data_IF_849648967826
#
_entry.id   IF_849648967826
#
_cell.length_a   1.000
_cell.length_b   1.000
_cell.length_c   1.000
_cell.angle_alpha   90.00
_cell.angle_beta   90.00
_cell.angle_gamma   90.00
#
_symmetry.space_group_name_H-M   'P 1'
#
loop_
_entity.id
_entity.type
_entity.pdbx_description
1 polymer ?
#
# COMPACT_ATOMS: atom_id res chain seq x y z
N UNK A 1 -19.40 -9.55 -1.18
CA UNK A 1 -18.57 -8.25 -1.34
C UNK A 1 -18.39 -8.08 0.27
N UNK A 2 -17.96 -8.26 1.06
CA UNK A 2 -17.79 -7.98 2.28
C UNK A 2 -16.28 -7.00 1.92
N UNK A 3 -16.48 -5.86 1.58
CA UNK A 3 -15.62 -4.89 1.85
C UNK A 3 -15.08 -4.79 2.97
N UNK A 4 -13.80 -4.25 3.46
CA UNK A 4 -13.00 -4.72 4.98
C UNK A 4 -13.92 -3.13 5.35
N UNK A 5 -14.05 -3.22 6.59
CA UNK A 5 -14.37 -1.80 6.69
C UNK A 5 -13.32 -0.73 7.30
N UNK A 6 -13.68 0.68 6.58
CA UNK A 6 -13.10 1.88 6.68
C UNK A 6 -12.36 1.95 7.54
N UNK A 7 -11.36 2.20 8.66
CA UNK A 7 -10.99 2.53 10.05
C UNK A 7 -11.65 3.96 9.90
N UNK A 8 -12.92 4.59 10.33
CA UNK A 8 -12.82 5.56 10.06
C UNK A 8 -11.72 6.82 10.37
N UNK A 9 -11.70 8.27 9.94
CA UNK A 9 -10.60 9.05 9.99
C UNK A 9 -11.11 9.65 11.38
N UNK A 10 -9.83 9.34 12.56
CA UNK A 10 -9.99 9.70 13.68
C UNK A 10 -10.35 11.43 13.83
N UNK A 11 -11.76 11.72 14.24
CA UNK A 11 -12.11 13.13 13.91
C UNK A 11 -11.85 13.78 15.12
N UNK A 12 -11.05 13.08 16.30
CA UNK A 12 -10.76 13.75 17.12
C UNK A 12 -9.55 15.18 16.97
N UNK A 13 -10.05 16.59 17.96
CA UNK A 13 -9.01 17.57 16.92
C UNK A 13 -7.52 17.26 18.24
N UNK A 14 -6.61 16.85 17.68
CA UNK A 14 -5.19 16.89 18.87
C UNK A 14 -5.82 18.06 19.90
N UNK A 15 -4.95 17.32 20.62
CA UNK A 15 -5.02 18.38 22.06
C UNK A 15 -3.25 19.80 21.86
N UNK A 16 -4.04 20.71 21.82
CA UNK A 16 -2.83 21.99 21.26
C UNK A 16 -2.94 22.14 19.39
N UNK A 17 -3.65 21.41 19.01
CA UNK A 17 -3.82 21.29 17.14
C UNK A 17 -4.39 22.73 16.95
N UNK A 18 -4.13 23.54 15.61
CA UNK A 18 -4.59 24.89 14.96
C UNK A 18 -5.49 23.76 14.27
N UNK A 19 -7.03 24.44 15.18
CA UNK A 19 -8.52 23.99 14.56
C UNK A 19 -8.61 23.96 12.86
N UNK A 20 -8.31 24.93 12.33
CA UNK A 20 -8.56 25.21 10.57
C UNK A 20 -7.10 24.58 9.95
N UNK A 21 -6.01 24.40 10.79
CA UNK A 21 -5.23 23.39 9.97
C UNK A 21 -5.69 21.69 9.87
N UNK A 22 -5.90 21.84 11.00
CA UNK A 22 -6.29 19.76 11.38
C UNK A 22 -8.13 19.92 10.57
N UNK A 23 -8.82 21.03 10.41
CA UNK A 23 -9.86 21.03 9.41
C UNK A 23 -9.69 20.74 8.19
N UNK A 24 -8.33 21.51 7.81
CA UNK A 24 -8.00 21.02 5.87
C UNK A 24 -7.83 20.23 5.89
N UNK A 25 -6.65 19.43 7.04
CA UNK A 25 -6.28 18.10 6.87
C UNK A 25 -7.76 17.18 6.58
N UNK A 26 -8.61 17.10 7.75
CA UNK A 26 -9.71 16.53 7.51
C UNK A 26 -10.48 16.63 6.24
N UNK A 27 -10.44 17.66 5.70
CA UNK A 27 -11.07 17.58 4.19
C UNK A 27 -10.08 17.31 3.24
N UNK A 28 -8.86 16.49 3.23
CA UNK A 28 -8.07 16.05 2.31
C UNK A 28 -8.25 14.40 2.81
N UNK A 29 -8.40 14.34 3.54
CA UNK A 29 -8.77 13.09 3.92
C UNK A 29 -9.72 12.53 3.84
N UNK A 30 -10.80 13.16 3.56
CA UNK A 30 -12.70 12.93 3.48
C UNK A 30 -12.62 12.09 1.75
N UNK A 31 -11.48 13.03 0.73
CA UNK A 31 -11.42 12.21 -0.39
C UNK A 31 -10.77 10.71 -0.53
N UNK A 32 -11.90 9.74 -1.16
CA UNK A 32 -11.99 8.61 -1.21
C UNK A 32 -12.41 8.68 -2.58
N UNK A 33 -11.31 6.55 -3.06
CA UNK A 33 -12.00 6.52 -4.06
C UNK A 33 -13.24 6.40 -4.56
N UNK A 34 -14.14 5.98 -3.87
CA UNK A 34 -15.99 5.42 -3.83
C UNK A 34 -16.75 7.08 -3.79
N UNK A 35 -15.81 8.26 -3.37
CA UNK A 35 -16.00 9.61 -3.78
C UNK A 35 -15.20 10.23 -3.66
N UNK A 36 -14.84 10.71 -4.96
CA UNK A 36 -13.88 11.17 -5.09
C UNK A 36 -13.85 12.91 -5.74
N UNK A 37 -15.13 13.16 -5.28
CA UNK A 37 -15.19 14.48 -5.60
C UNK A 37 -16.82 15.04 -4.53
N UNK A 38 -16.21 16.32 -3.50
CA UNK A 38 -16.57 16.63 -3.07
C UNK A 38 -17.94 18.16 -3.46
N UNK A 39 -18.94 18.53 -2.88
CA UNK A 39 -19.91 19.83 -3.32
C UNK A 39 -19.50 20.27 -1.82
N UNK A 40 -19.47 22.11 -1.69
CA UNK A 40 -19.25 22.93 -0.10
C UNK A 40 -20.23 21.98 1.10
N UNK A 41 -21.64 22.16 0.47
CA UNK A 41 -22.69 21.69 1.46
C UNK A 41 -22.46 20.25 2.16
N UNK A 42 -22.04 19.62 1.24
CA UNK A 42 -21.75 17.97 1.36
C UNK A 42 -20.59 17.94 2.35
N UNK A 43 -19.57 18.20 2.02
CA UNK A 43 -18.40 18.66 3.56
C UNK A 43 -19.22 19.11 4.71
N UNK A 44 -19.89 20.08 4.45
CA UNK A 44 -20.05 21.12 5.74
C UNK A 44 -21.33 20.17 6.67
N UNK A 45 -21.97 19.39 6.04
CA UNK A 45 -23.30 18.31 6.12
C UNK A 45 -22.08 17.30 6.99
N UNK A 46 -21.26 16.85 6.31
CA UNK A 46 -19.75 15.70 6.86
C UNK A 46 -19.38 16.09 7.96
N UNK A 47 -18.79 17.30 8.35
CA UNK A 47 -18.43 17.50 9.47
C UNK A 47 -19.18 17.96 10.50
N UNK A 48 -20.18 18.47 10.54
CA UNK A 48 -20.99 19.32 11.03
C UNK A 48 -20.40 20.84 11.50
N UNK A 49 -19.74 21.16 9.94
CA UNK A 49 -19.45 22.87 10.10
C UNK A 49 -20.86 23.80 9.20
N UNK A 50 -20.04 24.90 10.07
CA UNK A 50 -20.92 26.23 8.37
C UNK A 50 -20.57 26.01 7.22
N UNK A 51 -21.47 25.86 6.21
CA UNK A 51 -21.34 26.42 4.76
C UNK A 51 -20.09 27.31 4.52
N UNK A 52 -19.99 28.30 5.08
CA UNK A 52 -18.97 29.37 4.83
C UNK A 52 -17.46 29.05 5.58
N UNK A 53 -17.56 28.22 6.61
CA UNK A 53 -15.94 27.51 7.05
C UNK A 53 -15.78 26.38 5.89
N UNK A 54 -16.60 25.38 5.15
CA UNK A 54 -16.21 24.74 4.71
C UNK A 54 -15.83 25.68 3.23
N UNK A 55 -17.03 26.32 2.85
CA UNK A 55 -16.54 27.10 1.46
C UNK A 55 -14.89 27.68 1.29
N UNK A 56 -14.39 28.18 2.69
CA UNK A 56 -13.07 29.30 2.62
C UNK A 56 -12.03 27.90 2.75
N UNK A 57 -12.42 26.30 3.36
CA UNK A 57 -11.16 25.27 3.51
C UNK A 57 -10.78 25.23 2.14
N UNK A 58 -12.00 24.63 1.55
CA UNK A 58 -11.83 24.00 -0.23
C UNK A 58 -11.26 25.28 -0.75
N UNK A 59 -11.76 26.78 -0.74
CA UNK A 59 -11.25 27.56 -1.72
C UNK A 59 -9.55 28.10 -1.35
N UNK A 60 -9.38 27.77 0.08
CA UNK A 60 -8.15 27.57 0.09
C UNK A 60 -6.91 26.97 -0.28
N UNK A 61 -7.23 25.64 -0.13
CA UNK A 61 -7.06 24.22 -0.88
C UNK A 61 -7.04 24.41 -2.06
N UNK A 62 -8.03 24.81 -3.03
CA UNK A 62 -7.88 24.55 -4.37
C UNK A 62 -6.68 25.78 -4.49
N UNK A 63 -6.75 26.86 -4.00
CA UNK A 63 -5.58 28.38 -4.09
C UNK A 63 -4.32 27.84 -3.96
N UNK A 64 -3.81 26.57 -3.43
CA UNK A 64 -2.43 26.18 -3.28
C UNK A 64 -2.48 25.02 -3.93
N UNK A 65 -3.70 24.36 -4.92
CA UNK A 65 -2.84 23.28 -5.61
C UNK A 65 -3.54 22.13 -4.73
N UNK A 66 -3.72 21.87 -4.02
CA UNK A 66 -4.42 20.56 -3.09
C UNK A 66 -5.63 20.36 -3.34
N UNK A 67 -6.78 21.37 -4.35
CA UNK A 67 -7.83 20.55 -4.56
C UNK A 67 -7.69 21.19 -6.10
N UNK A 68 -8.76 20.97 -6.88
CA UNK A 68 -8.99 21.37 -8.28
C UNK A 68 -10.53 21.60 -7.96
N UNK A 69 -11.22 22.91 -8.39
CA UNK A 69 -12.75 22.97 -8.59
C UNK A 69 -13.00 22.55 -9.73
N UNK A 70 -14.50 21.90 -10.23
CA UNK A 70 -14.80 22.02 -11.29
C UNK A 70 -15.87 23.25 -11.78
N UNK A 71 -15.52 24.25 -12.67
CA UNK A 71 -16.37 25.35 -12.67
C UNK A 71 -18.07 24.66 -13.24
N UNK A 72 -18.12 23.83 -13.56
CA UNK A 72 -19.74 23.02 -14.34
C UNK A 72 -19.79 22.94 -12.96
N UNK A 73 -19.61 21.91 -11.89
CA UNK A 73 -20.33 21.21 -10.60
C UNK A 73 -20.26 21.61 -10.07
N UNK A 74 -19.50 22.62 -9.54
CA UNK A 74 -18.41 23.60 -8.14
C UNK A 74 -18.01 22.24 -7.26
N UNK A 75 -18.04 21.30 -7.86
CA UNK A 75 -17.33 20.19 -7.28
C UNK A 75 -16.03 20.15 -6.79
N UNK A 76 -15.26 19.87 -5.60
CA UNK A 76 -14.10 19.80 -5.48
C UNK A 76 -13.16 18.80 -5.69
N UNK A 77 -12.37 18.17 -6.01
CA UNK A 77 -10.70 16.69 -6.20
C UNK A 77 -10.01 17.04 -6.18
N UNK A 78 -9.19 16.49 -5.67
CA UNK A 78 -7.82 16.08 -5.20
C UNK A 78 -6.91 16.72 -6.24
N UNK A 79 -6.19 17.64 -5.79
CA UNK A 79 -5.17 18.80 -6.88
C UNK A 79 -3.91 17.95 -6.90
N UNK A 80 -3.53 18.56 -8.07
CA UNK A 80 -1.66 18.30 -8.24
C UNK A 80 -0.56 18.52 -7.10
N UNK A 81 -0.91 18.87 -6.31
CA UNK A 81 0.11 19.34 -5.18
C UNK A 81 0.15 17.87 -4.21
N UNK A 82 -1.32 17.40 -4.10
CA UNK A 82 -0.92 16.43 -2.96
C UNK A 82 0.14 15.19 -4.01
N UNK A 83 -0.18 15.13 -5.20
CA UNK A 83 1.03 13.74 -6.22
C UNK A 83 2.30 14.21 -5.76
N UNK A 84 2.81 15.47 -5.76
CA UNK A 84 3.94 16.22 -5.40
C UNK A 84 4.10 15.74 -4.41
N UNK A 85 3.95 16.13 -3.32
CA UNK A 85 4.33 15.33 -1.66
C UNK A 85 4.40 13.81 -1.73
N UNK A 86 3.15 13.39 -3.04
CA UNK A 86 3.44 11.87 -2.16
C UNK A 86 4.83 11.37 -3.24
N UNK A 87 5.18 11.54 -3.84
CA UNK A 87 6.10 11.47 -4.79
C UNK A 87 7.33 11.64 -4.10
N UNK A 88 7.39 13.01 -3.56
CA UNK A 88 8.38 13.57 -2.70
C UNK A 88 8.67 12.39 -1.31
N UNK A 89 7.65 11.95 -0.95
CA UNK A 89 7.55 10.91 0.46
C UNK A 89 8.18 9.80 -0.35
N UNK A 90 7.90 9.27 -1.60
CA UNK A 90 8.21 8.06 -1.77
C UNK A 90 9.87 8.37 -2.22
N UNK A 91 10.12 9.20 -2.81
CA UNK A 91 11.83 8.92 -2.99
C UNK A 91 12.84 9.75 -1.96
N UNK A 92 12.09 9.88 -0.60
CA UNK A 92 12.76 10.63 0.27
C UNK A 92 13.14 8.88 1.23
N UNK A 93 13.31 8.29 1.10
CA UNK A 93 13.29 6.66 2.07
C UNK A 93 12.52 6.88 3.13
N UNK A 94 11.65 7.73 3.14
CA UNK A 94 10.85 7.76 4.23
C UNK A 94 9.94 5.88 4.74
N UNK A 95 9.22 5.81 3.45
CA UNK A 95 8.78 4.65 3.21
C UNK A 95 9.56 3.37 4.04
N UNK A 96 10.96 3.22 3.18
CA UNK A 96 12.18 2.48 3.96
C UNK A 96 12.15 2.46 5.46
N UNK A 97 12.78 3.98 6.11
CA UNK A 97 12.65 3.46 7.45
C UNK A 97 11.40 3.25 8.04
N UNK A 98 9.98 3.38 7.22
CA UNK A 98 8.85 2.81 8.09
C UNK A 98 8.38 1.52 8.09
N UNK A 99 9.43 0.95 6.75
CA UNK A 99 9.35 -0.70 6.65
C UNK A 99 10.04 -1.12 7.81
N UNK A 100 11.44 -0.91 7.40
CA UNK A 100 12.59 -1.80 7.89
C UNK A 100 12.15 -2.50 9.35
N UNK A 101 11.84 -1.88 10.32
CA UNK A 101 11.56 -2.40 11.29
C UNK A 101 10.39 -3.30 11.50
N UNK A 102 9.73 -3.33 10.82
CA UNK A 102 8.42 -4.37 10.47
C UNK A 102 9.32 -5.78 9.49
N UNK A 103 9.83 -5.60 8.97
CA UNK A 103 10.51 -6.30 7.71
C UNK A 103 11.75 -6.93 8.78
N UNK A 104 12.39 -6.45 9.47
CA UNK A 104 13.49 -7.10 10.18
C UNK A 104 13.08 -7.96 11.70
N UNK A 105 11.28 -7.45 12.40
CA UNK A 105 10.88 -8.47 12.67
C UNK A 105 10.21 -9.73 12.13
N UNK A 106 10.06 -9.64 11.17
CA UNK A 106 9.40 -10.65 10.30
C UNK A 106 10.57 -11.67 10.20
N UNK A 107 11.51 -10.95 9.54
CA UNK A 107 12.80 -11.70 9.17
C UNK A 107 13.32 -12.72 10.16
N UNK A 108 13.40 -12.20 11.69
CA UNK A 108 13.72 -12.71 12.54
C UNK A 108 12.58 -14.00 13.30
N UNK A 109 11.50 -13.82 13.09
CA UNK A 109 10.46 -14.67 13.10
C UNK A 109 10.27 -15.89 12.15
N UNK A 110 10.62 -15.93 10.71
CA UNK A 110 10.80 -16.71 9.64
C UNK A 110 11.84 -17.56 9.22
N UNK A 111 12.96 -16.50 9.58
CA UNK A 111 14.48 -16.64 8.90
C UNK A 111 14.84 -16.63 7.25
N UNK A 112 13.29 -16.61 6.65
CA UNK A 112 12.93 -16.23 4.81
C UNK A 112 13.38 -14.47 4.68
N UNK A 113 13.53 -14.38 3.49
CA UNK A 113 13.85 -13.42 2.59
C UNK A 113 12.43 -12.46 2.47
N UNK A 114 12.25 -11.08 2.97
CA UNK A 114 11.55 -10.02 3.59
C UNK A 114 11.03 -9.35 2.49
N UNK A 115 10.27 -8.85 2.03
CA UNK A 115 9.96 -8.01 0.69
C UNK A 115 9.18 -6.98 0.64
N UNK A 116 8.93 -5.77 0.66
CA UNK A 116 7.98 -4.79 0.53
C UNK A 116 7.77 -4.35 -0.72
N UNK A 117 7.15 -3.92 -1.25
CA UNK A 117 6.74 -4.15 -2.91
C UNK A 117 5.51 -3.12 -2.76
N UNK A 118 5.74 -1.81 -3.78
CA UNK A 118 4.80 -1.33 -4.60
C UNK A 118 4.16 -1.17 -6.15
N UNK A 119 3.18 -1.08 -6.52
CA UNK A 119 2.89 -1.02 -7.48
C UNK A 119 3.95 0.07 -8.14
N UNK A 120 4.44 0.14 -9.74
CA UNK A 120 5.09 0.13 -11.03
C UNK A 120 4.71 0.32 -12.18
N UNK A 121 3.73 0.45 -12.82
CA UNK A 121 2.49 0.02 -13.74
C UNK A 121 2.53 -1.33 -13.70
N UNK A 122 2.79 -2.27 -14.57
CA UNK A 122 2.74 -3.80 -15.18
C UNK A 122 3.56 -4.04 -14.39
N UNK A 123 4.15 -3.60 -13.11
CA UNK A 123 4.83 -4.49 -12.31
C UNK A 123 4.74 -4.02 -11.05
N UNK A 124 5.17 -5.13 -9.79
CA UNK A 124 5.33 -4.02 -8.54
C UNK A 124 7.26 -4.12 -8.45
N UNK A 125 7.35 -2.79 -7.94
CA UNK A 125 9.10 -2.35 -7.27
C UNK A 125 9.55 -3.05 -6.58
N UNK A 126 10.16 -2.99 -5.88
CA UNK A 126 10.82 -3.68 -4.40
C UNK A 126 11.09 -2.20 -4.01
N UNK A 127 10.54 -1.68 -2.93
CA UNK A 127 10.85 -0.82 -2.12
C UNK A 127 11.53 -0.72 -0.88
N UNK A 128 11.40 -2.17 0.02
CA UNK A 128 12.03 -2.31 0.95
C UNK A 128 12.47 -3.80 0.98
N UNK A 129 13.56 -4.08 1.45
CA UNK A 129 14.15 -6.22 2.03
C UNK A 129 14.47 -6.23 2.72
N UNK A 130 14.68 -7.47 3.42
CA UNK A 130 15.62 -7.74 4.52
C UNK A 130 16.08 -9.29 4.02
N UNK A 131 17.20 -9.98 3.71
CA UNK A 131 17.59 -10.83 3.40
C UNK A 131 17.39 -12.22 4.47
N UNK A 132 16.72 -12.96 4.01
CA UNK A 132 16.67 -14.27 4.74
C UNK A 132 18.16 -14.80 5.58
N UNK A 133 17.84 -15.69 6.20
CA UNK A 133 19.40 -16.52 6.52
C UNK A 133 19.68 -17.12 5.43
N UNK A 134 21.19 -18.07 5.96
CA UNK A 134 22.00 -18.29 4.18
C UNK A 134 20.90 -19.95 4.33
N UNK A 135 21.20 -19.57 3.11
CA UNK A 135 21.05 -21.31 2.63
C UNK A 135 21.30 -21.45 1.26
N UNK A 136 21.55 -22.59 0.06
CA UNK A 136 21.88 -22.88 -0.76
C UNK A 136 21.89 -22.68 -1.97
N UNK A 137 20.34 -21.59 -1.69
CA UNK A 137 19.73 -20.88 -2.81
C UNK A 137 19.65 -19.45 -2.14
N UNK A 138 20.02 -18.32 -2.21
CA UNK A 138 19.84 -17.22 -1.54
C UNK A 138 18.83 -16.25 -2.87
N UNK A 139 17.86 -16.20 -2.19
CA UNK A 139 16.60 -15.28 -3.03
C UNK A 139 16.98 -13.89 -2.56
N UNK A 140 18.18 -12.99 -3.63
CA UNK A 140 18.37 -11.61 -3.59
C UNK A 140 17.66 -10.84 -3.92
N UNK A 141 16.09 -10.10 -3.09
CA UNK A 141 15.86 -9.22 -3.63
C UNK A 141 16.70 -7.59 -3.63
N UNK A 142 16.50 -7.12 -4.70
CA UNK A 142 17.55 -6.07 -4.84
C UNK A 142 16.15 -4.89 -4.36
N UNK A 143 16.47 -3.80 -3.71
CA UNK A 143 15.57 -2.53 -3.92
C UNK A 143 15.52 -2.39 -4.97
N UNK A 144 14.64 -1.97 -5.72
CA UNK A 144 14.49 -1.33 -7.35
C UNK A 144 13.81 -2.63 -8.13
N UNK A 145 14.50 -3.55 -7.82
CA UNK A 145 13.88 -4.41 -8.73
C UNK A 145 12.48 -4.73 -9.33
N UNK A 146 11.85 -5.09 -10.55
CA UNK A 146 10.62 -5.15 -10.91
C UNK A 146 10.52 -6.04 -11.31
N UNK A 147 9.14 -6.81 -10.28
CA UNK A 147 8.25 -8.01 -10.24
C UNK A 147 7.16 -8.01 -11.22
N UNK A 148 7.47 -8.99 -12.35
CA UNK A 148 5.68 -9.29 -13.30
C UNK A 148 4.39 -8.78 -12.49
N UNK A 149 3.27 -8.15 -12.93
CA UNK A 149 2.26 -8.19 -12.07
C UNK A 149 1.14 -9.60 -12.61
N UNK A 150 1.84 -10.26 -13.04
CA UNK A 150 1.00 -11.55 -13.62
C UNK A 150 2.11 -12.68 -12.84
N UNK A 151 3.35 -12.52 -12.64
CA UNK A 151 3.61 -13.83 -11.88
C UNK A 151 3.98 -13.42 -10.38
N UNK A 152 3.79 -14.51 -9.62
CA UNK A 152 4.49 -14.58 -8.15
C UNK A 152 3.71 -14.29 -7.09
N UNK A 153 4.03 -14.51 -5.85
CA UNK A 153 2.88 -14.08 -5.40
C UNK A 153 2.97 -12.59 -5.09
N UNK A 154 4.01 -12.33 -4.71
CA UNK A 154 4.23 -10.76 -4.53
C UNK A 154 3.21 -10.08 -5.06
N UNK A 155 2.91 -10.01 -6.37
CA UNK A 155 2.26 -9.14 -7.54
C UNK A 155 1.22 -9.63 -7.54
N UNK A 156 0.42 -11.27 -7.29
CA UNK A 156 -0.87 -11.10 -7.53
C UNK A 156 -1.14 -10.81 -6.11
N UNK A 157 -0.98 -10.93 -5.04
CA UNK A 157 -1.60 -10.21 -3.89
C UNK A 157 -1.69 -9.14 -3.78
N UNK A 158 -1.40 -7.83 -5.01
CA UNK A 158 -1.20 -6.79 -5.02
C UNK A 158 -2.98 -6.73 -6.06
N UNK A 159 -2.15 -7.17 -7.61
CA UNK A 159 -3.03 -7.09 -8.23
C UNK A 159 -4.26 -7.35 -8.40
N UNK A 160 -4.57 -8.70 -7.41
CA UNK A 160 -6.06 -9.39 -7.05
C UNK A 160 -6.86 -8.41 -6.32
N UNK A 161 -6.64 -7.60 -5.46
CA UNK A 161 -7.31 -6.29 -4.97
C UNK A 161 -7.73 -5.15 -5.85
N UNK A 162 -7.28 -4.78 -6.74
CA UNK A 162 -7.49 -3.71 -7.27
C UNK A 162 -9.17 -3.81 -7.97
N UNK A 163 -9.86 -2.62 -8.51
CA UNK A 163 -11.26 -2.88 -9.30
C UNK A 163 -11.25 -3.77 -10.27
N UNK A 164 -12.49 -4.24 -10.71
CA UNK A 164 -11.95 -5.00 -11.98
C UNK A 164 -11.93 -4.33 -12.96
N UNK A 165 -12.61 -3.31 -13.06
CA UNK A 165 -12.25 -2.67 -14.29
C UNK A 165 -10.87 -1.91 -14.76
N UNK A 166 -10.37 -1.51 -13.63
CA UNK A 166 -8.58 -1.36 -13.54
C UNK A 166 -7.74 -2.32 -13.63
N UNK A 167 -8.29 -3.54 -12.90
CA UNK A 167 -7.65 -4.69 -13.00
C UNK A 167 -7.27 -5.19 -14.86
N UNK A 168 -8.89 -5.38 -15.22
CA UNK A 168 -8.91 -5.57 -17.07
C UNK A 168 -8.46 -4.52 -17.91
N UNK A 169 -8.16 -3.45 -17.67
CA UNK A 169 -7.71 -2.48 -18.57
C UNK A 169 -6.07 -2.97 -18.62
N UNK A 170 -5.72 -3.21 -17.40
CA UNK A 170 -3.80 -3.28 -17.08
C UNK A 170 -3.87 -4.64 -17.54
N UNK A 171 -4.44 -5.58 -17.74
CA UNK A 171 -4.12 -7.18 -18.29
C UNK A 171 -4.72 -7.30 -19.49
N UNK A 172 -5.53 -6.34 -20.12
CA UNK A 172 -5.96 -6.83 -21.49
C UNK A 172 -5.35 -6.55 -22.25
N UNK A 173 -4.96 -7.51 -23.44
CA UNK A 173 -3.93 -7.33 -24.72
C UNK A 173 -2.57 -7.12 -24.33
N UNK A 174 -2.18 -7.64 -23.03
CA UNK A 174 -0.68 -7.50 -22.75
C UNK A 174 -0.45 -8.85 -22.71
N UNK A 175 0.92 -9.39 -23.85
CA UNK A 175 1.64 -10.26 -23.42
C UNK A 175 1.91 -10.69 -22.28
N UNK A 176 2.06 -11.84 -21.47
CA UNK A 176 2.55 -12.00 -20.31
C UNK A 176 3.23 -13.13 -20.42
N UNK A 177 4.81 -12.61 -20.32
CA UNK A 177 5.82 -13.58 -20.25
C UNK A 177 6.12 -14.92 -19.49
N UNK A 178 6.59 -15.63 -20.20
CA UNK A 178 6.92 -17.61 -19.50
C UNK A 178 8.26 -17.10 -19.09
N UNK A 179 7.97 -17.04 -17.15
CA UNK A 179 9.40 -17.20 -16.87
C UNK A 179 10.17 -18.89 -16.39
N UNK A 180 9.04 -19.35 -16.15
CA UNK A 180 8.98 -20.91 -16.34
C UNK A 180 7.94 -21.87 -16.43
N UNK A 181 7.82 -23.24 -16.06
CA UNK A 181 6.66 -24.15 -16.87
C UNK A 181 5.54 -23.42 -16.00
N UNK A 182 5.52 -23.01 -15.11
CA UNK A 182 4.38 -22.53 -13.99
C UNK A 182 4.11 -21.38 -13.97
N UNK A 183 4.97 -20.12 -15.09
CA UNK A 183 4.06 -19.37 -14.96
C UNK A 183 3.09 -19.25 -15.48
N UNK A 184 1.73 -18.43 -15.21
CA UNK A 184 0.26 -18.49 -15.43
C UNK A 184 1.05 -17.36 -16.74
N UNK A 185 0.11 -17.42 -17.79
CA UNK A 185 0.04 -16.49 -18.88
C UNK A 185 -1.59 -16.50 -19.94
N UNK A 186 -2.04 -17.45 -19.29
CA UNK A 186 -3.51 -17.25 -19.59
C UNK A 186 -4.34 -16.39 -18.88
N UNK A 187 -4.92 -15.31 -19.58
CA UNK A 187 -6.09 -14.07 -18.70
C UNK A 187 -6.71 -14.37 -18.06
N UNK A 188 -7.78 -15.62 -18.20
CA UNK A 188 -8.93 -16.14 -17.56
C UNK A 188 -8.58 -17.39 -16.40
N UNK A 189 -6.89 -17.61 -16.36
CA UNK A 189 -6.67 -18.33 -15.72
C UNK A 189 -6.19 -17.30 -14.49
N UNK A 190 -5.51 -16.48 -14.97
CA UNK A 190 -4.95 -15.25 -13.97
C UNK A 190 -6.35 -14.48 -13.12
N UNK A 191 -7.36 -14.44 -14.18
CA UNK A 191 -7.89 -13.78 -13.00
C UNK A 191 -8.95 -15.01 -12.30
N UNK A 192 -9.08 -16.60 -12.61
CA UNK A 192 -9.60 -17.25 -11.16
C UNK A 192 -8.40 -17.37 -10.08
N UNK A 193 -7.30 -16.99 -10.16
CA UNK A 193 -6.55 -17.24 -9.54
C UNK A 193 -6.95 -15.53 -8.68
N UNK A 194 -6.48 -14.78 -8.88
CA UNK A 194 -7.09 -13.36 -8.52
C UNK A 194 -8.33 -13.68 -7.23
N UNK A 195 -9.29 -14.18 -8.13
CA UNK A 195 -10.67 -14.46 -7.20
C UNK A 195 -10.19 -15.05 -6.00
N UNK A 196 -9.45 -16.40 -5.94
CA UNK A 196 -8.89 -17.59 -5.08
C UNK A 196 -8.12 -16.91 -3.93
N UNK A 197 -6.92 -15.38 -4.79
CA UNK A 197 -6.48 -14.33 -3.96
C UNK A 197 -7.46 -13.66 -2.79
N UNK A 198 -8.35 -13.01 -3.36
CA UNK A 198 -9.21 -12.43 -2.53
C UNK A 198 -9.79 -13.21 -1.83
N UNK A 199 -10.59 -14.33 -1.98
CA UNK A 199 -10.78 -14.83 -1.09
C UNK A 199 -10.30 -15.69 0.03
N UNK A 200 -8.67 -16.09 0.30
CA UNK A 200 -8.18 -15.93 1.35
C UNK A 200 -7.32 -15.19 1.81
N UNK A 201 -7.32 -14.24 1.49
CA UNK A 201 -6.56 -12.76 1.73
C UNK A 201 -5.38 -12.84 1.57
N UNK A 202 -4.77 -13.55 0.66
CA UNK A 202 -2.91 -13.61 0.33
C UNK A 202 -2.51 -14.79 -0.85
N UNK A 203 -1.57 -14.53 -1.50
CA UNK A 203 -1.06 -15.30 -2.50
C UNK A 203 -0.33 -16.32 -2.19
N UNK A 204 -0.12 -16.97 -2.67
CA UNK A 204 0.89 -17.98 -2.85
C UNK A 204 1.36 -19.01 -3.76
N UNK A 205 2.70 -19.08 -4.15
CA UNK A 205 3.45 -19.63 -5.42
C UNK A 205 4.26 -20.33 -5.20
N UNK A 206 4.81 -21.27 -5.90
CA UNK A 206 5.93 -22.19 -6.11
C UNK A 206 6.28 -22.19 -7.25
N UNK A 207 8.05 -21.54 -7.91
CA UNK A 207 8.24 -21.72 -9.16
C UNK A 207 7.96 -21.21 -10.11
N UNK A 208 6.85 -20.14 -10.01
CA UNK A 208 6.16 -19.06 -10.84
C UNK A 208 7.39 -18.28 -11.39
N UNK A 209 7.70 -17.37 -10.70
CA UNK A 209 8.33 -16.35 -11.01
C UNK A 209 9.91 -16.92 -11.05
N UNK A 210 10.45 -17.35 -10.40
CA UNK A 210 11.60 -18.50 -9.50
C UNK A 210 11.20 -19.87 -10.08
N UNK A 211 12.02 -20.84 -10.74
CA UNK A 211 11.78 -22.37 -10.73
C UNK A 211 11.86 -22.73 -9.08
N UNK A 212 12.98 -21.90 -8.27
CA UNK A 212 12.89 -22.54 -7.26
C UNK A 212 12.54 -21.77 -5.95
N UNK A 213 12.12 -21.00 -5.96
CA UNK A 213 11.46 -20.52 -5.38
C UNK A 213 9.83 -20.46 -4.68
N UNK A 214 9.66 -20.53 -3.92
CA UNK A 214 8.08 -20.17 -2.56
C UNK A 214 8.09 -18.96 -2.18
N UNK A 215 7.17 -18.32 -2.69
CA UNK A 215 6.61 -16.86 -2.04
C UNK A 215 5.20 -17.14 -1.08
N UNK A 216 4.59 -16.58 -0.34
CA UNK A 216 3.64 -16.18 0.27
C UNK A 216 3.65 -14.84 0.72
N UNK A 217 2.44 -14.15 0.10
CA UNK A 217 2.25 -12.53 -0.16
C UNK A 217 1.08 -12.22 0.31
N UNK A 218 0.97 -11.66 1.41
CA UNK A 218 -0.21 -10.17 1.82
C UNK A 218 -0.51 -8.87 0.96
N UNK A 219 -1.48 -8.68 0.54
CA UNK A 219 -1.92 -7.14 0.55
C UNK A 219 -1.42 -6.21 1.47
N UNK A 220 -1.27 -4.78 1.39
CA UNK A 220 -0.69 -3.89 2.23
C UNK A 220 -2.11 -2.94 2.03
N UNK A 221 -3.07 -2.70 2.79
CA UNK A 221 -3.76 -1.26 2.22
C UNK A 221 -3.47 -0.30 3.45
N UNK A 222 -3.92 0.71 2.55
CA UNK A 222 -4.17 1.99 2.92
C UNK A 222 -5.39 2.69 3.03
N UNK A 223 -5.86 2.81 4.52
CA UNK A 223 -7.21 2.56 4.67
C UNK A 223 -7.76 1.38 3.64
N UNK A 224 -9.08 1.84 2.86
CA UNK A 224 -9.46 0.95 2.18
C UNK A 224 -8.77 0.26 0.77
N UNK A 225 -7.83 1.35 0.08
CA UNK A 225 -7.11 0.95 -1.05
C UNK A 225 -6.12 0.08 -0.79
N UNK A 226 -5.60 -1.15 -1.89
CA UNK A 226 -4.18 -1.75 -1.46
C UNK A 226 -3.40 -0.75 -2.03
N UNK A 227 -1.96 -0.98 -1.98
CA UNK A 227 -0.92 0.43 -1.69
C UNK A 227 0.10 -0.49 -2.30
N UNK A 228 0.31 -1.78 -1.77
CA UNK A 228 1.61 -2.53 -1.42
C UNK A 228 1.10 -3.80 -1.23
N UNK A 229 2.43 -4.84 -1.28
CA UNK A 229 2.55 -6.22 -1.13
C UNK A 229 3.68 -6.73 -0.30
N UNK A 230 3.35 -6.98 1.46
CA UNK A 230 4.66 -7.75 2.11
C UNK A 230 4.79 -9.24 1.40
N UNK A 231 5.33 -9.86 1.17
CA UNK A 231 5.92 -11.27 1.18
C UNK A 231 7.23 -11.66 2.02
N UNK A 232 7.01 -13.23 1.66
CA UNK A 232 8.25 -13.83 2.40
C UNK A 232 8.64 -14.88 1.45
N UNK A 233 9.74 -14.73 1.05
CA UNK A 233 10.32 -15.88 -0.17
C UNK A 233 11.40 -16.38 0.20
N UNK A 234 11.81 -17.87 0.14
CA UNK A 234 12.74 -18.67 0.14
C UNK A 234 12.99 -19.86 -0.96
N UNK A 235 13.89 -20.63 -0.72
CA UNK A 235 14.26 -22.05 -1.27
C UNK A 235 12.99 -22.73 -0.97
N UNK A 236 11.90 -23.36 -2.13
CA UNK A 236 10.86 -24.08 -2.16
C UNK A 236 10.54 -24.76 -1.07
N UNK A 237 11.90 -25.44 -1.08
CA UNK A 237 11.98 -27.00 -0.29
C UNK A 237 11.43 -26.20 1.40
N UNK A 238 12.07 -25.16 1.75
CA UNK A 238 11.49 -24.14 3.43
C UNK A 238 9.72 -24.23 3.65
N UNK A 239 9.36 -24.70 2.22
CA UNK A 239 7.80 -24.38 2.48
C UNK A 239 7.42 -26.11 1.75
N UNK A 240 7.57 -27.56 2.79
CA UNK A 240 7.44 -28.12 2.28
C UNK A 240 5.37 -28.67 2.46
N UNK A 241 5.38 -27.92 3.29
CA UNK A 241 3.43 -28.15 3.54
C UNK A 241 2.43 -27.44 3.60
N UNK A 242 3.18 -26.16 2.64
CA UNK A 242 2.52 -25.14 1.98
C UNK A 242 3.43 -23.90 2.94
N UNK A 243 2.16 -22.33 2.68
CA UNK A 243 2.47 -21.55 3.03
C UNK A 243 2.03 -21.35 5.04
N UNK A 244 0.90 -22.51 5.40
CA UNK A 244 0.61 -22.15 6.32
C UNK A 244 0.97 -21.50 7.73
N UNK A 245 2.36 -22.23 8.40
CA UNK A 245 3.03 -21.73 9.16
C UNK A 245 3.67 -20.20 9.41
N UNK A 246 3.43 -19.68 8.21
CA UNK A 246 3.98 -18.40 7.95
C UNK A 246 2.84 -17.14 7.77
N UNK A 247 1.81 -17.95 7.08
CA UNK A 247 0.23 -17.03 7.52
C UNK A 247 -0.13 -15.74 8.39
N UNK A 248 0.14 -16.23 9.67
CA UNK A 248 -0.25 -15.60 10.72
C UNK A 248 1.15 -14.06 11.46
N UNK A 249 1.92 -14.95 10.66
CA UNK A 249 3.22 -13.53 11.34
C UNK A 249 3.19 -13.11 10.03
N UNK A 250 3.13 -12.94 9.40
CA UNK A 250 2.91 -12.29 7.91
C UNK A 250 1.71 -11.46 7.75
N UNK A 251 0.76 -11.52 8.35
CA UNK A 251 -0.66 -11.12 8.71
C UNK A 251 -0.99 -9.92 9.76
N UNK A 252 0.40 -10.67 10.56
CA UNK A 252 0.45 -9.15 11.72
C UNK A 252 1.06 -8.57 11.61
N UNK A 253 2.64 -9.47 11.01
CA UNK A 253 3.06 -8.03 9.66
C UNK A 253 2.75 -6.80 8.85
N UNK A 254 1.60 -7.26 8.33
CA UNK A 254 1.24 -6.56 7.77
C UNK A 254 0.28 -5.73 7.98
N UNK A 255 -0.58 -5.67 9.13
CA UNK A 255 -1.33 -5.37 9.60
C UNK A 255 -0.52 -3.91 10.63
N UNK A 256 0.76 -3.87 11.22
CA UNK A 256 1.68 -3.23 11.60
C UNK A 256 2.48 -2.48 10.61
N UNK A 257 2.21 -2.73 9.48
CA UNK A 257 3.36 -1.94 8.03
C UNK A 257 1.71 -1.13 7.84
N UNK A 258 0.40 -1.40 7.89
CA UNK A 258 -0.83 -0.38 7.45
C UNK A 258 -0.76 0.77 8.19
N UNK A 259 -0.66 0.05 10.05
CA UNK A 259 -0.87 1.11 10.67
C UNK A 259 0.47 2.17 10.74
N UNK A 260 1.57 1.71 10.79
CA UNK A 260 2.88 2.49 10.55
C UNK A 260 2.58 3.81 9.64
N UNK A 261 1.70 3.34 8.45
CA UNK A 261 1.66 3.77 7.25
C UNK A 261 0.92 5.06 7.39
N UNK A 262 -0.53 4.38 8.16
CA UNK A 262 -1.66 5.00 8.54
C UNK A 262 -1.11 6.52 9.63
N UNK A 263 -0.28 5.91 10.79
CA UNK A 263 -0.01 6.73 11.98
C UNK A 263 1.46 6.61 11.86
N UNK A 264 2.29 7.17 11.40
CA UNK A 264 3.71 7.28 11.65
C UNK A 264 4.72 7.42 13.27
N UNK A 265 5.59 6.80 13.42
CA UNK A 265 5.62 6.87 14.66
C UNK A 265 6.28 8.60 14.89
N UNK A 266 5.60 8.83 15.88
CA UNK A 266 6.38 10.42 16.16
C UNK A 266 7.88 10.32 16.35
N UNK A 267 8.48 10.89 16.11
CA UNK A 267 9.88 10.77 16.28
C UNK A 267 10.03 11.85 17.49
N UNK A 268 9.94 11.48 18.74
CA UNK A 268 10.53 12.31 19.91
C UNK A 268 11.89 12.64 19.56
N UNK A 269 12.15 13.75 20.08
CA UNK A 269 12.98 15.01 19.35
C UNK A 269 13.64 14.53 20.73
N UNK A 270 15.09 13.45 20.52
CA UNK A 270 16.37 13.38 21.65
C UNK A 270 16.56 14.92 21.96
N UNK A 271 16.35 14.70 23.46
CA UNK A 271 16.78 16.15 24.14
C UNK A 271 18.26 16.56 23.33
N UNK A 272 18.39 18.04 22.65
CA UNK A 272 19.47 18.58 22.47
C UNK A 272 20.33 18.22 23.92
N UNK A 273 21.64 17.45 23.91
CA UNK A 273 22.23 17.28 24.90
C UNK A 273 23.05 19.06 25.36
N UNK A 274 22.76 19.42 26.24
CA UNK A 274 23.54 20.51 26.85
C UNK A 274 24.97 21.06 26.21
N UNK A 275 25.03 22.19 25.63
CA UNK A 275 25.71 22.86 24.84
C UNK A 275 27.31 23.43 25.94
N UNK A 276 27.78 22.42 26.17
CA UNK A 276 28.81 22.77 27.63
C UNK A 276 29.48 24.74 26.83
N UNK A 277 29.41 25.24 27.53
CA UNK A 277 29.76 26.92 27.65
C UNK A 277 31.48 26.43 27.47
#
# INVERSE_FOLDING_TARGET
MSGRPVEPVDRRTPAGALQTVDRALLVLLAFERTRPDWGVTEIAAEFGWDTSVAQRLLSTLAGRGFLVSDPATRRYRIGPAALRLGRLWERSGSLELLAEPVLQELRAATGDTVLFCLPDSFHMRCVAAVEGEEGPLRYYPLVGELYPAHAGATSKSFYAFLPDEQRHRLFRGRPMARFTERTVTDPDQLEREFRTVRAQGYAWTVGEYDAGIGTVAMPVFLGSEPYGSLSLGAAKERFPEGPEDRLEVLRRAARLLEQRLTHPPQHHRRPRAPRTS
#
